data_IF_551680659533
#
_entry.id   IF_551680659533
#
_cell.length_a   1.000
_cell.length_b   1.000
_cell.length_c   1.000
_cell.angle_alpha   90.00
_cell.angle_beta   90.00
_cell.angle_gamma   90.00
#
_symmetry.space_group_name_H-M   'P 1'
#
loop_
_entity.id
_entity.type
_entity.pdbx_description
1 polymer ?
#
# COMPACT_ATOMS: atom_id res chain seq x y z
N UNK A 1 4.07 22.26 17.38
CA UNK A 1 3.66 20.79 17.46
C UNK A 1 3.75 20.45 16.23
N UNK A 2 3.93 18.86 15.91
CA UNK A 2 4.42 17.85 14.72
C UNK A 2 2.30 17.89 14.48
N UNK A 3 2.57 17.72 13.15
CA UNK A 3 1.14 17.59 12.49
C UNK A 3 1.08 16.47 12.48
N UNK A 4 0.04 15.64 12.90
CA UNK A 4 -0.64 14.22 12.97
C UNK A 4 -0.04 13.46 11.48
N UNK A 5 0.06 11.87 11.85
CA UNK A 5 0.27 11.65 10.67
C UNK A 5 -0.53 11.12 10.40
N UNK A 6 -0.81 10.77 8.99
CA UNK A 6 -2.40 10.57 8.72
C UNK A 6 -2.34 9.12 8.73
N UNK A 7 -3.55 8.78 8.66
CA UNK A 7 -3.77 7.14 8.62
C UNK A 7 -4.24 6.41 7.45
N UNK A 8 -4.17 7.47 6.53
CA UNK A 8 -4.31 6.90 5.02
C UNK A 8 -4.26 7.53 4.74
N UNK A 9 -3.40 7.32 3.01
CA UNK A 9 -2.37 7.99 2.41
C UNK A 9 -3.37 7.81 0.80
N UNK A 10 -2.91 8.94 -0.16
CA UNK A 10 -2.90 8.85 -1.37
C UNK A 10 -1.76 8.19 -2.08
N UNK A 11 -2.02 7.10 -2.99
CA UNK A 11 -1.20 6.71 -4.00
C UNK A 11 0.41 7.60 -4.43
N UNK A 12 0.61 8.50 -3.85
CA UNK A 12 1.75 9.16 -4.24
C UNK A 12 2.00 9.56 -3.05
N UNK A 13 1.37 9.52 -2.10
CA UNK A 13 2.56 9.19 -0.54
C UNK A 13 3.27 8.32 -0.05
N UNK A 14 2.22 7.11 -0.35
CA UNK A 14 2.30 5.86 -0.37
C UNK A 14 3.37 5.08 -1.45
N UNK A 15 3.95 5.72 -2.45
CA UNK A 15 4.84 5.55 -3.55
C UNK A 15 5.84 6.01 -2.71
N UNK A 16 5.71 7.64 -2.27
CA UNK A 16 7.33 7.83 -1.46
C UNK A 16 7.50 7.59 -0.51
N UNK A 17 6.42 6.93 0.49
CA UNK A 17 7.20 6.26 1.60
C UNK A 17 7.96 4.98 0.99
N UNK A 18 7.66 4.41 -0.02
CA UNK A 18 8.56 3.30 -0.39
C UNK A 18 9.53 3.55 -1.09
N UNK A 19 9.71 5.19 -1.16
CA UNK A 19 10.92 5.28 -1.91
C UNK A 19 10.77 5.23 -3.98
N UNK A 20 9.56 5.35 -4.27
CA UNK A 20 9.47 4.63 -5.65
C UNK A 20 8.62 5.61 -6.08
N UNK A 21 8.61 5.94 -7.69
CA UNK A 21 7.75 6.50 -8.59
C UNK A 21 6.34 6.62 -8.14
N UNK A 22 5.30 6.99 -8.26
CA UNK A 22 3.80 6.78 -7.85
C UNK A 22 3.15 5.73 -9.33
N UNK A 23 3.45 5.70 -10.55
CA UNK A 23 3.59 5.03 -11.67
C UNK A 23 3.86 3.93 -11.67
N UNK A 24 5.11 3.58 -10.99
CA UNK A 24 5.49 1.85 -10.54
C UNK A 24 4.64 1.57 -9.35
N UNK A 25 4.46 2.36 -8.22
CA UNK A 25 3.74 1.60 -7.29
C UNK A 25 2.41 1.19 -7.58
N UNK A 26 1.44 2.34 -8.77
CA UNK A 26 0.64 1.65 -8.78
C UNK A 26 0.53 0.28 -10.03
N UNK A 27 1.76 0.04 -10.32
CA UNK A 27 1.81 -1.05 -11.82
C UNK A 27 1.94 -1.92 -10.66
N UNK A 28 3.06 -2.07 -9.71
CA UNK A 28 2.76 -3.31 -8.61
C UNK A 28 1.77 -3.53 -7.82
N UNK A 29 0.38 -2.46 -7.38
CA UNK A 29 -0.75 -2.50 -7.17
C UNK A 29 -1.04 -3.79 -7.94
N UNK A 30 -1.41 -2.96 -9.63
CA UNK A 30 -2.39 -3.36 -10.31
C UNK A 30 -2.25 -5.04 -10.43
N UNK A 31 -0.49 -5.77 -10.56
CA UNK A 31 0.11 -6.27 -10.86
C UNK A 31 -0.22 -7.74 -8.98
N UNK A 32 -1.01 -6.68 -8.15
CA UNK A 32 -1.19 -8.00 -7.12
C UNK A 32 -0.14 -8.22 -6.32
N UNK A 33 1.77 -7.32 -6.38
CA UNK A 33 2.66 -7.15 -5.67
C UNK A 33 2.50 -6.43 -4.64
N UNK A 34 1.50 -5.19 -4.60
CA UNK A 34 1.37 -4.08 -3.29
C UNK A 34 -0.19 -4.52 -3.04
N UNK A 35 -0.75 -4.20 -1.85
CA UNK A 35 -1.77 -3.99 -1.20
C UNK A 35 -2.79 -2.96 -2.35
N UNK A 36 -4.03 -3.67 -2.10
CA UNK A 36 -4.89 -2.78 -3.18
C UNK A 36 -5.44 -1.64 -2.16
N UNK A 37 -5.87 -0.44 -2.52
CA UNK A 37 -6.52 0.47 -2.18
C UNK A 37 -8.06 0.18 -1.04
N UNK A 38 -8.19 0.60 0.03
CA UNK A 38 -9.35 1.00 0.44
C UNK A 38 -10.24 1.74 0.22
N UNK A 39 -11.69 1.96 -0.13
CA UNK A 39 -12.50 2.80 -0.42
C UNK A 39 -12.89 3.51 0.46
N UNK A 40 -12.98 4.64 0.71
CA UNK A 40 -13.43 5.56 2.06
C UNK A 40 -14.10 6.87 1.40
N UNK A 41 -15.21 6.63 1.31
CA UNK A 41 -16.60 7.79 0.62
C UNK A 41 -15.84 8.23 -1.03
N UNK A 42 -15.90 6.84 -1.66
CA UNK A 42 -15.41 7.40 -3.08
C UNK A 42 -13.91 7.69 -3.44
N UNK A 43 -13.01 7.73 -2.39
CA UNK A 43 -11.72 7.93 -2.55
C UNK A 43 -10.67 6.69 -2.23
N UNK A 44 -9.95 6.24 -2.87
CA UNK A 44 -8.99 5.18 -2.91
C UNK A 44 -7.69 5.51 -1.77
N UNK A 45 -7.41 4.87 -1.12
CA UNK A 45 -6.33 5.19 0.08
C UNK A 45 -6.12 3.92 0.61
N UNK A 46 -4.16 3.98 1.31
CA UNK A 46 -3.33 2.82 1.33
C UNK A 46 -3.39 3.20 2.84
N UNK A 47 -3.90 2.41 3.99
CA UNK A 47 -3.43 2.42 5.44
C UNK A 47 -2.07 2.46 5.45
N UNK A 48 -1.26 3.72 6.07
CA UNK A 48 -0.16 3.54 6.08
C UNK A 48 0.59 2.76 7.13
N UNK A 49 0.09 1.44 7.99
CA UNK A 49 0.01 0.88 8.57
C UNK A 49 0.48 -0.72 7.50
N UNK A 50 -0.77 -0.52 6.05
CA UNK A 50 -0.45 -1.63 5.50
C UNK A 50 0.62 -1.28 4.61
N UNK A 51 1.75 -0.13 4.38
CA UNK A 51 2.12 -0.11 3.57
C UNK A 51 3.84 -0.24 4.13
N UNK A 52 3.72 0.19 5.89
CA UNK A 52 4.71 -0.43 6.46
C UNK A 52 4.79 -2.00 6.95
N UNK A 53 3.91 -2.88 6.73
CA UNK A 53 4.06 -3.94 6.76
C UNK A 53 4.32 -5.03 5.69
N UNK A 54 4.39 -4.17 4.75
CA UNK A 54 5.37 -4.28 3.54
C UNK A 54 6.55 -4.47 3.68
N UNK A 55 7.15 -3.52 4.26
CA UNK A 55 9.22 -3.93 5.01
C UNK A 55 9.05 -4.84 6.21
N UNK A 56 8.19 -5.09 7.12
CA UNK A 56 8.32 -5.79 8.35
C UNK A 56 7.97 -7.25 7.91
N UNK A 57 7.68 -7.60 6.92
CA UNK A 57 7.27 -8.95 5.83
C UNK A 57 6.26 -9.63 7.10
N UNK A 58 5.33 -8.80 7.47
CA UNK A 58 3.82 -9.36 8.04
C UNK A 58 2.94 -8.73 7.17
N UNK A 59 2.98 -8.51 5.77
CA UNK A 59 1.91 -8.41 4.61
C UNK A 59 1.49 -9.75 4.45
N UNK A 60 0.14 -10.22 5.05
CA UNK A 60 -0.14 -10.97 4.31
C UNK A 60 -0.50 -10.88 3.09
N UNK A 61 0.53 -11.35 2.48
CA UNK A 61 0.72 -11.22 0.88
C UNK A 61 -0.48 -12.81 0.96
N UNK A 62 -1.77 -13.01 0.57
CA UNK A 62 -2.24 -14.19 0.02
C UNK A 62 -1.17 -15.32 -0.65
N UNK A 63 -1.07 -16.07 0.37
CA UNK A 63 -0.40 -17.21 -0.03
C UNK A 63 -1.31 -18.01 -1.66
N UNK A 64 -1.14 -17.71 -2.60
CA UNK A 64 -1.80 -18.66 -3.56
C UNK A 64 -1.13 -19.82 -3.63
N UNK A 65 -1.73 -20.91 -2.42
CA UNK A 65 -1.21 -21.81 -2.77
C UNK A 65 -1.74 -22.78 -3.68
N UNK A 66 -0.47 -22.99 -4.67
CA UNK A 66 -0.50 -23.52 -5.99
C UNK A 66 -0.13 -25.01 -5.17
N UNK A 67 -1.48 -25.75 -5.28
CA UNK A 67 -1.76 -27.45 -5.16
C UNK A 67 -1.34 -27.68 -6.35
N UNK A 68 -0.62 -28.31 -6.57
CA UNK A 68 -0.04 -29.29 -7.59
C UNK A 68 -0.09 -30.72 -7.42
#
# INVERSE_FOLDING_TARGET
MAAPAPLAVRDTTAARMLDMPAAEFRRLVDAGALPKPRRIGGHERWRTADIEAILSGDSAIPHEDFEL
#
